data_IF_633503708052
#
_entry.id   IF_633503708052
#
_cell.length_a   1.000
_cell.length_b   1.000
_cell.length_c   1.000
_cell.angle_alpha   90.00
_cell.angle_beta   90.00
_cell.angle_gamma   90.00
#
_symmetry.space_group_name_H-M   'P 1'
#
loop_
_entity.id
_entity.type
_entity.pdbx_description
1 polymer ?
#
# COMPACT_ATOMS: atom_id res chain seq x y z
N UNK A 1 -4.30 -2.03 -17.65
CA UNK A 1 -5.55 -2.54 -17.42
C UNK A 1 -5.50 -4.52 -17.45
N UNK A 2 -5.21 -4.58 -19.30
CA UNK A 2 -5.20 -5.53 -19.93
C UNK A 2 -4.53 -6.68 -19.23
N UNK A 3 -2.86 -6.31 -18.76
CA UNK A 3 -2.38 -7.97 -18.23
C UNK A 3 -3.11 -8.15 -16.68
N UNK A 4 -3.93 -7.82 -15.95
CA UNK A 4 -5.03 -8.52 -15.27
C UNK A 4 -6.40 -8.92 -15.11
N UNK A 5 -6.73 -7.96 -16.56
CA UNK A 5 -8.18 -9.25 -16.84
C UNK A 5 -7.81 -10.47 -17.55
N UNK A 6 -6.37 -10.70 -18.70
CA UNK A 6 -5.83 -11.57 -19.00
C UNK A 6 -4.85 -12.61 -17.93
N UNK A 7 -4.86 -12.10 -16.57
CA UNK A 7 -4.97 -12.92 -15.39
C UNK A 7 -6.10 -13.38 -14.54
N UNK A 8 -6.84 -13.09 -15.23
CA UNK A 8 -8.56 -13.52 -14.31
C UNK A 8 -8.25 -12.82 -12.96
N UNK A 9 -7.48 -11.42 -12.64
CA UNK A 9 -7.41 -10.79 -11.77
C UNK A 9 -8.54 -9.61 -11.23
N UNK A 10 -9.08 -9.22 -10.59
CA UNK A 10 -10.04 -8.08 -9.83
C UNK A 10 -9.32 -7.26 -10.58
N UNK A 11 -9.56 -6.01 -11.63
CA UNK A 11 -9.08 -5.13 -11.47
C UNK A 11 -8.74 -3.62 -10.74
N UNK A 12 -7.76 -3.63 -10.48
CA UNK A 12 -7.57 -2.48 -9.68
C UNK A 12 -6.40 -1.54 -9.75
N UNK A 13 -6.31 -0.35 -9.61
CA UNK A 13 -5.48 0.87 -9.96
C UNK A 13 -4.67 1.21 -9.08
N UNK A 14 -3.29 2.19 -9.41
CA UNK A 14 -2.84 2.08 -8.08
C UNK A 14 -2.90 2.88 -7.90
N UNK A 15 -2.39 2.96 -5.79
CA UNK A 15 -2.79 4.33 -5.22
C UNK A 15 -1.33 5.30 -5.49
N UNK A 16 -1.71 6.60 -5.37
CA UNK A 16 -0.66 7.69 -5.03
C UNK A 16 -0.49 7.52 -4.05
N UNK A 17 0.58 7.90 -3.46
CA UNK A 17 1.34 8.82 -2.23
C UNK A 17 0.80 10.31 -1.88
N UNK A 18 0.73 10.78 -1.33
CA UNK A 18 0.60 12.18 -0.68
C UNK A 18 1.26 12.64 0.16
N UNK A 19 1.88 13.49 0.40
CA UNK A 19 3.32 13.77 1.61
C UNK A 19 2.53 13.97 2.62
N UNK A 20 1.99 14.93 1.97
CA UNK A 20 1.23 15.55 3.74
C UNK A 20 -0.21 14.03 4.61
N UNK A 21 -0.60 13.41 4.35
CA UNK A 21 -0.70 12.48 5.00
C UNK A 21 -0.06 10.77 5.12
N UNK A 22 0.93 10.35 5.98
CA UNK A 22 1.52 8.80 6.01
C UNK A 22 0.53 7.94 5.26
N UNK A 23 -0.89 7.95 5.88
CA UNK A 23 -1.32 6.80 5.40
C UNK A 23 -1.38 6.78 3.95
N UNK A 24 -1.51 7.36 2.75
CA UNK A 24 -1.36 7.09 1.55
C UNK A 24 -0.22 5.86 1.35
N UNK A 25 1.16 6.19 1.75
CA UNK A 25 2.24 6.11 1.45
C UNK A 25 2.17 4.42 2.12
N UNK A 26 1.45 4.08 2.83
CA UNK A 26 1.07 2.76 3.31
C UNK A 26 -0.14 1.87 2.51
N UNK A 27 -0.93 3.20 2.32
CA UNK A 27 -2.34 2.43 1.59
C UNK A 27 -1.50 2.02 -0.29
N UNK A 28 -0.61 3.10 -0.35
CA UNK A 28 0.50 2.55 -1.95
C UNK A 28 0.65 1.63 -1.84
N UNK A 29 2.34 1.09 -1.11
CA UNK A 29 2.76 -0.32 -0.58
C UNK A 29 1.73 -1.40 -0.42
N UNK A 30 0.47 -1.32 0.27
CA UNK A 30 0.16 -2.61 0.70
C UNK A 30 -0.71 -2.75 -0.98
N UNK A 31 -1.19 -1.75 -1.99
CA UNK A 31 -1.66 -1.71 -3.26
C UNK A 31 -0.56 -2.42 -4.19
N UNK A 32 0.66 -2.02 -4.07
CA UNK A 32 1.78 -2.63 -5.53
C UNK A 32 2.31 -3.84 -4.98
N UNK A 33 1.81 -4.32 -3.39
CA UNK A 33 2.01 -5.67 -3.16
C UNK A 33 1.31 -6.53 -3.90
N UNK A 34 0.26 -6.26 -3.34
CA UNK A 34 -1.06 -6.87 -4.30
C UNK A 34 -1.08 -7.42 -5.46
N UNK A 35 -0.03 -5.90 -6.07
CA UNK A 35 -0.19 -5.91 -7.55
C UNK A 35 1.00 -6.13 -8.35
N UNK A 36 2.00 -7.15 -7.22
CA UNK A 36 3.52 -7.35 -7.61
C UNK A 36 3.49 -7.84 -8.49
N UNK A 37 2.32 -8.97 -9.30
CA UNK A 37 2.84 -9.44 -10.39
C UNK A 37 2.30 -8.63 -11.47
N UNK A 38 1.26 -8.24 -11.63
CA UNK A 38 0.83 -7.48 -12.99
C UNK A 38 1.89 -6.06 -13.24
N UNK A 39 2.16 -5.82 -12.00
CA UNK A 39 3.01 -4.37 -12.22
C UNK A 39 4.31 -4.84 -12.78
N UNK A 40 5.06 -6.29 -12.13
CA UNK A 40 6.55 -6.52 -12.46
C UNK A 40 6.33 -7.01 -13.85
N UNK A 41 5.27 -7.83 -14.57
CA UNK A 41 5.09 -7.91 -16.07
C UNK A 41 4.91 -6.65 -16.83
N UNK A 42 4.34 -5.61 -16.76
CA UNK A 42 4.07 -4.48 -17.22
C UNK A 42 5.34 -3.47 -17.15
N UNK A 43 5.93 -4.02 -16.24
CA UNK A 43 7.40 -3.20 -15.52
C UNK A 43 8.49 -3.38 -16.91
N UNK A 44 8.36 -4.89 -17.12
CA UNK A 44 9.50 -5.80 -18.03
C UNK A 44 9.14 -5.58 -19.25
N UNK A 45 8.15 -4.88 -19.98
CA UNK A 45 7.70 -3.98 -20.85
C UNK A 45 7.92 -2.82 -21.40
N UNK A 46 8.56 -2.13 -20.11
CA UNK A 46 9.08 -0.80 -19.93
C UNK A 46 10.32 0.11 -19.90
N UNK A 47 10.59 0.63 -20.91
CA UNK A 47 12.56 0.04 -20.82
C UNK A 47 12.70 1.71 -20.17
N UNK A 48 11.61 2.55 -19.86
CA UNK A 48 11.91 4.25 -18.87
C UNK A 48 11.89 3.81 -17.29
N UNK A 49 11.56 2.78 -17.24
CA UNK A 49 11.46 2.67 -15.37
C UNK A 49 12.08 1.10 -15.03
N UNK A 50 13.09 1.49 -14.32
CA UNK A 50 13.90 0.15 -13.81
C UNK A 50 12.80 -0.61 -12.80
N UNK A 51 12.17 -2.00 -12.54
CA UNK A 51 11.94 -3.02 -11.95
C UNK A 51 12.18 -2.62 -10.59
N UNK A 52 11.63 -2.99 -9.64
CA UNK A 52 12.06 -3.48 -8.34
C UNK A 52 12.65 -4.71 -7.92
N UNK A 53 14.00 -4.78 -7.58
CA UNK A 53 14.50 -5.81 -6.98
C UNK A 53 14.00 -6.65 -5.90
N UNK A 54 14.04 -8.03 -5.70
CA UNK A 54 12.77 -8.72 -4.71
C UNK A 54 13.50 -8.57 -3.81
N UNK A 55 14.86 -8.13 -3.36
CA UNK A 55 14.88 -7.48 -2.12
C UNK A 55 13.86 -5.88 -1.50
N UNK A 56 13.66 -4.93 -2.26
CA UNK A 56 12.84 -3.92 -2.34
C UNK A 56 11.16 -4.45 -1.87
N UNK A 57 11.15 -5.65 -3.28
CA UNK A 57 9.64 -6.11 -2.70
C UNK A 57 9.59 -6.60 -1.36
N UNK A 58 10.43 -7.51 -1.29
CA UNK A 58 10.34 -7.80 0.56
C UNK A 58 10.72 -7.17 1.83
N UNK A 59 11.44 -6.05 1.15
CA UNK A 59 11.70 -4.71 2.25
C UNK A 59 10.03 -3.68 2.43
N UNK A 60 9.10 -3.68 1.34
CA UNK A 60 8.25 -3.14 0.74
C UNK A 60 6.66 -4.25 1.84
N UNK A 61 6.87 -5.12 1.94
CA UNK A 61 6.08 -5.99 1.95
C UNK A 61 6.20 -6.49 3.67
N UNK A 62 7.84 -5.93 4.30
CA UNK A 62 7.79 -6.14 5.66
C UNK A 62 7.40 -5.03 6.75
N UNK A 63 7.67 -3.80 5.69
CA UNK A 63 6.63 -1.88 6.42
C UNK A 63 5.31 -2.50 6.01
N UNK A 64 4.67 -2.89 5.23
CA UNK A 64 3.08 -2.68 4.77
C UNK A 64 2.81 -3.86 6.21
N UNK A 65 3.61 -5.29 6.71
CA UNK A 65 3.09 -5.48 8.19
C UNK A 65 3.44 -4.84 9.12
N UNK A 66 4.60 -3.89 9.58
CA UNK A 66 5.21 -3.37 10.88
C UNK A 66 4.55 -2.26 10.99
N UNK A 67 3.88 -1.38 9.62
CA UNK A 67 2.65 -0.47 10.10
C UNK A 67 1.55 -0.80 9.97
N UNK A 68 1.19 -1.35 9.40
CA UNK A 68 -0.77 -1.93 9.38
C UNK A 68 -1.47 -1.71 11.19
N UNK A 69 -0.61 -2.06 12.20
CA UNK A 69 -1.29 -1.59 13.67
C UNK A 69 -1.24 0.07 13.48
N UNK A 70 0.06 0.77 13.28
CA UNK A 70 -0.27 2.14 13.24
C UNK A 70 -0.96 2.66 12.44
N UNK A 71 -1.63 2.05 11.13
CA UNK A 71 -2.26 2.55 10.68
C UNK A 71 -3.87 2.34 10.95
N UNK A 72 -3.74 1.26 11.42
CA UNK A 72 -5.72 0.70 12.11
C UNK A 72 -5.47 2.04 13.20
N UNK A 73 -4.03 2.25 14.09
CA UNK A 73 -4.42 3.22 15.15
C UNK A 73 -4.75 4.56 15.05
N UNK A 74 -4.02 4.57 14.08
CA UNK A 74 -4.38 6.58 13.40
C UNK A 74 -5.87 6.67 12.94
N UNK A 75 -6.24 5.42 12.07
CA UNK A 75 -7.53 5.61 11.48
C UNK A 75 -8.42 5.58 12.27
N UNK A 76 -8.52 4.78 13.29
CA UNK A 76 -9.47 5.02 14.67
C UNK A 76 -9.12 5.86 15.32
N UNK A 77 -7.59 6.33 15.89
CA UNK A 77 -8.07 8.18 16.22
C UNK A 77 -8.70 9.16 15.54
N UNK A 78 -8.60 9.07 14.12
CA UNK A 78 -8.76 10.11 12.97
C UNK A 78 -10.49 10.08 13.06
N UNK A 79 -10.99 9.31 14.09
CA UNK A 79 -12.70 8.71 13.54
C UNK A 79 -13.60 10.19 14.48
N UNK A 80 -13.89 11.07 13.66
CA UNK A 80 -14.66 12.19 14.33
C UNK A 80 -16.34 11.72 15.00
N UNK A 81 -16.61 10.76 14.83
CA UNK A 81 -17.91 10.03 15.54
C UNK A 81 -18.14 9.38 17.00
N UNK A 82 -16.89 9.36 17.33
CA UNK A 82 -16.57 8.50 18.44
C UNK A 82 -15.61 9.28 19.31
N UNK A 83 -15.66 9.13 21.06
CA UNK A 83 -14.65 9.86 21.76
C UNK A 83 -13.46 8.99 21.51
N UNK A 84 -12.27 9.97 20.71
CA UNK A 84 -10.82 9.20 20.78
C UNK A 84 -10.21 9.66 21.68
N UNK A 85 -10.35 10.54 22.85
CA UNK A 85 -8.93 11.36 23.66
C UNK A 85 -9.10 10.32 24.54
N UNK A 86 -9.77 9.51 25.06
CA UNK A 86 -9.82 8.52 26.11
C UNK A 86 -8.91 7.02 25.55
N UNK A 87 -8.57 6.89 24.31
CA UNK A 87 -7.63 5.54 23.57
C UNK A 87 -6.70 6.86 23.38
N UNK A 88 -6.17 7.54 23.60
CA UNK A 88 -4.41 8.30 23.31
C UNK A 88 -3.65 7.30 24.26
N UNK A 89 -4.04 6.89 25.41
CA UNK A 89 -3.04 6.30 26.86
C UNK A 89 -3.75 4.92 26.70
N UNK A 90 -2.73 4.21 26.18
CA UNK A 90 -3.43 2.46 26.49
C UNK A 90 -2.73 1.96 27.74
N UNK A 91 -4.02 1.54 28.49
CA UNK A 91 -3.87 1.50 29.83
C UNK A 91 -2.68 -0.38 29.51
#
# INVERSE_FOLDING_TARGET
MDIQKNMDLEPLEVVQDVPTRWNSEHAMMKRLVKLRVPVSVEMSECDTVEPLSASEWRLMTAAVQVLQPLEQATAELSGDCYPTLSQVIPY
#
